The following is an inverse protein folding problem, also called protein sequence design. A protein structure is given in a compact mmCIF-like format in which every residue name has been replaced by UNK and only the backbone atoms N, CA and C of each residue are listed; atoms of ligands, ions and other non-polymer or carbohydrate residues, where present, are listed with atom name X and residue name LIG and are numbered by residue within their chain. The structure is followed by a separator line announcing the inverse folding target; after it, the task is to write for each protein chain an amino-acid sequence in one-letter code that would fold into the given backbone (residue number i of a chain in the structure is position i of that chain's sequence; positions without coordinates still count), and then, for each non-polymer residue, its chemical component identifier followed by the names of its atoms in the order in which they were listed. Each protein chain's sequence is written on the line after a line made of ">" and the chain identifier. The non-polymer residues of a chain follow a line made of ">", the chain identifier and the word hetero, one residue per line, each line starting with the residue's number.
data_IF_454729907226
#
_entry.id   IF_454729907226
#
_cell.length_a   1.000
_cell.length_b   1.000
_cell.length_c   1.000
_cell.angle_alpha   90.00
_cell.angle_beta   90.00
_cell.angle_gamma   90.00
#
_symmetry.space_group_name_H-M   'P 1'
#
loop_
_entity.id
_entity.type
_entity.pdbx_description
1 polymer ?
#
# COMPACT_ATOMS: atom_id res chain seq x y z
N UNK A 1 -19.89 -5.67 -2.43
CA UNK A 1 -20.66 -6.76 -1.11
C UNK A 1 -22.21 -6.03 -1.03
N UNK A 2 -22.45 -5.29 -0.46
CA UNK A 2 -24.26 -4.42 0.11
C UNK A 2 -24.75 -4.79 -1.67
N UNK A 3 -24.28 -4.46 -2.73
CA UNK A 3 -24.82 -3.84 -4.07
C UNK A 3 -25.11 -5.46 -4.56
N UNK A 4 -23.89 -6.15 -4.97
CA UNK A 4 -24.48 -8.27 -5.14
C UNK A 4 -25.21 -9.43 -4.39
N UNK A 5 -24.85 -8.60 -3.14
CA UNK A 5 -25.47 -9.63 -2.26
C UNK A 5 -24.90 -10.96 -1.86
N UNK A 6 -25.14 -11.84 -1.39
CA UNK A 6 -24.79 -13.11 -1.39
C UNK A 6 -24.48 -13.61 -2.39
N UNK A 7 -25.81 -13.77 -3.63
CA UNK A 7 -26.17 -14.47 -4.92
C UNK A 7 -25.33 -13.82 -5.27
N UNK A 8 -25.43 -12.54 -5.75
CA UNK A 8 -24.28 -11.72 -7.23
C UNK A 8 -22.75 -12.36 -6.76
N UNK A 9 -22.50 -12.39 -5.48
CA UNK A 9 -20.87 -12.61 -5.16
C UNK A 9 -20.95 -14.11 -5.64
N UNK A 10 -21.48 -15.00 -5.64
CA UNK A 10 -21.43 -16.50 -5.66
C UNK A 10 -21.34 -16.66 -7.13
N UNK A 11 -22.03 -15.96 -7.75
CA UNK A 11 -22.18 -16.41 -9.24
C UNK A 11 -20.89 -15.33 -9.89
N UNK A 12 -20.58 -14.56 -9.56
CA UNK A 12 -19.28 -13.61 -9.96
C UNK A 12 -18.09 -14.78 -9.44
N UNK A 13 -17.79 -15.81 -8.46
CA UNK A 13 -17.51 -16.33 -7.90
C UNK A 13 -17.25 -17.77 -8.71
N UNK A 14 -18.72 -18.23 -8.97
CA UNK A 14 -18.51 -19.55 -9.49
C UNK A 14 -18.58 -19.17 -11.41
N UNK A 15 -18.78 -18.21 -11.63
CA UNK A 15 -18.05 -17.78 -13.08
C UNK A 15 -16.95 -17.50 -13.37
N UNK A 16 -16.06 -17.15 -12.42
CA UNK A 16 -14.38 -17.18 -12.44
C UNK A 16 -13.76 -18.40 -12.34
N UNK A 17 -13.78 -19.14 -11.63
CA UNK A 17 -14.32 -20.54 -11.55
C UNK A 17 -14.39 -21.19 -12.42
N UNK A 18 -15.95 -21.10 -13.11
CA UNK A 18 -16.31 -22.04 -14.32
C UNK A 18 -14.99 -21.20 -15.68
N UNK A 19 -14.52 -20.35 -16.06
CA UNK A 19 -13.75 -19.88 -16.99
C UNK A 19 -12.30 -20.44 -16.45
N UNK A 20 -11.80 -20.84 -15.49
CA UNK A 20 -10.73 -21.37 -14.71
C UNK A 20 -10.60 -22.67 -14.82
N UNK A 21 -11.61 -23.47 -14.90
CA UNK A 21 -11.94 -25.01 -15.47
C UNK A 21 -11.71 -25.06 -16.80
N UNK A 22 -12.70 -24.66 -17.42
CA UNK A 22 -12.61 -24.25 -18.62
C UNK A 22 -11.01 -24.64 -19.22
N UNK A 23 -10.48 -23.32 -18.83
CA UNK A 23 -9.08 -23.18 -19.62
C UNK A 23 -7.99 -24.84 -18.66
N UNK A 24 -8.52 -24.76 -17.63
CA UNK A 24 -7.89 -26.31 -17.23
C UNK A 24 -7.97 -27.64 -18.11
N UNK A 25 -9.34 -27.84 -18.69
CA UNK A 25 -9.60 -28.79 -18.72
C UNK A 25 -9.21 -28.96 -20.45
N UNK A 26 -9.28 -27.63 -21.04
CA UNK A 26 -8.52 -27.89 -22.20
C UNK A 26 -6.89 -27.55 -22.67
N UNK A 27 -6.66 -26.62 -21.69
CA UNK A 27 -4.85 -27.09 -21.79
C UNK A 27 -4.47 -28.78 -21.36
N UNK A 28 -5.13 -29.38 -20.67
CA UNK A 28 -4.86 -30.77 -20.03
C UNK A 28 -5.21 -31.12 -21.52
N UNK A 29 -6.14 -31.42 -22.63
CA UNK A 29 -6.74 -31.59 -23.55
C UNK A 29 -5.32 -31.28 -24.49
N UNK A 30 -4.77 -30.55 -24.69
CA UNK A 30 -3.95 -29.92 -25.43
C UNK A 30 -2.53 -30.71 -24.89
N UNK A 31 -2.52 -31.18 -23.93
CA UNK A 31 -1.18 -32.03 -23.28
C UNK A 31 -0.23 -31.19 -22.31
N UNK A 32 -0.51 -30.05 -22.11
CA UNK A 32 -0.11 -29.42 -20.70
C UNK A 32 -0.53 -29.80 -19.02
N UNK A 33 0.40 -29.90 -18.08
CA UNK A 33 0.68 -30.27 -17.58
C UNK A 33 -0.07 -28.88 -16.50
N UNK A 34 -1.36 -29.32 -15.25
CA UNK A 34 -1.44 -27.97 -14.39
C UNK A 34 -1.48 -28.28 -13.38
N UNK A 35 -2.05 -27.46 -12.45
CA UNK A 35 -1.92 -27.73 -10.89
C UNK A 35 -2.87 -29.03 -10.64
N UNK A 36 -1.92 -29.78 -9.07
CA UNK A 36 -2.47 -30.88 -8.38
C UNK A 36 -3.78 -30.50 -8.10
N UNK A 37 -5.17 -30.82 -7.69
CA UNK A 37 -6.22 -31.05 -7.20
C UNK A 37 -6.96 -29.66 -7.69
N UNK A 38 -7.21 -29.36 -6.70
CA UNK A 38 -8.04 -28.11 -6.68
C UNK A 38 -7.88 -26.58 -7.09
N UNK A 39 -8.63 -26.41 -7.58
CA UNK A 39 -8.40 -24.71 -8.12
C UNK A 39 -9.37 -23.64 -7.93
N UNK A 40 -8.97 -22.20 -8.02
CA UNK A 40 -10.31 -21.48 -8.07
C UNK A 40 -10.29 -20.33 -9.29
N UNK A 41 -9.24 -19.72 -9.21
CA UNK A 41 -9.19 -19.09 -10.49
C UNK A 41 -8.02 -19.09 -10.89
N UNK A 42 -7.09 -19.70 -10.36
CA UNK A 42 -5.39 -19.70 -11.08
C UNK A 42 -5.02 -20.94 -11.38
N UNK A 43 -4.16 -20.96 -12.32
CA UNK A 43 -3.23 -22.02 -12.82
C UNK A 43 -2.31 -21.87 -12.85
N UNK A 44 -1.25 -22.82 -12.59
CA UNK A 44 0.21 -23.16 -12.84
C UNK A 44 -0.04 -24.36 -13.94
N UNK A 45 0.46 -23.79 -15.05
CA UNK A 45 0.68 -24.81 -16.30
C UNK A 45 2.46 -25.10 -17.12
N UNK A 46 2.70 -26.12 -17.25
CA UNK A 46 3.78 -26.51 -17.50
C UNK A 46 3.68 -27.31 -18.49
N UNK A 47 4.94 -28.00 -18.83
CA UNK A 47 4.95 -29.21 -20.80
C UNK A 47 3.95 -28.51 -21.79
N UNK A 48 3.51 -29.50 -22.52
CA UNK A 48 2.56 -28.95 -23.09
C UNK A 48 3.80 -28.80 -24.33
N UNK A 49 3.01 -28.14 -25.86
CA UNK A 49 3.38 -28.07 -27.20
C UNK A 49 4.00 -26.94 -26.92
N UNK A 50 3.49 -25.77 -26.57
CA UNK A 50 3.97 -24.52 -26.34
C UNK A 50 5.21 -23.99 -25.58
N UNK A 51 6.49 -24.06 -25.49
CA UNK A 51 7.32 -23.90 -24.50
C UNK A 51 7.36 -22.11 -23.94
N UNK A 52 7.74 -22.23 -22.92
CA UNK A 52 7.33 -20.98 -21.95
C UNK A 52 7.31 -19.22 -22.59
N UNK A 53 8.60 -19.34 -23.90
CA UNK A 53 9.39 -18.42 -24.11
C UNK A 53 8.25 -17.86 -25.37
N UNK A 54 7.76 -19.45 -26.26
CA UNK A 54 6.55 -19.28 -27.12
C UNK A 54 5.52 -18.53 -26.62
N UNK A 55 4.90 -19.27 -25.53
CA UNK A 55 3.56 -18.41 -25.06
C UNK A 55 4.02 -17.07 -24.05
N UNK A 56 4.86 -16.62 -24.07
CA UNK A 56 5.37 -15.41 -23.76
C UNK A 56 5.36 -14.32 -25.07
N UNK A 57 5.67 -14.60 -26.26
CA UNK A 57 5.89 -14.25 -27.02
C UNK A 57 4.44 -14.16 -27.99
N UNK A 58 4.24 -15.47 -27.35
CA UNK A 58 2.24 -14.86 -28.19
C UNK A 58 1.22 -13.97 -27.32
N UNK A 59 1.23 -14.53 -25.88
CA UNK A 59 0.61 -13.39 -25.04
C UNK A 59 1.26 -12.09 -25.32
N UNK A 60 2.14 -11.94 -25.21
CA UNK A 60 2.32 -9.80 -25.55
C UNK A 60 2.15 -9.65 -26.71
N UNK A 61 2.25 -10.32 -27.75
CA UNK A 61 1.52 -9.90 -29.53
C UNK A 61 -0.26 -9.94 -29.21
N UNK A 62 -1.02 -10.21 -27.77
CA UNK A 62 -1.98 -10.21 -27.29
C UNK A 62 -2.41 -9.10 -26.28
N UNK A 63 -1.37 -8.51 -25.99
CA UNK A 63 -1.33 -7.51 -24.93
C UNK A 63 -1.52 -8.72 -23.73
N UNK A 64 -1.80 -9.32 -23.09
CA UNK A 64 -1.85 -10.13 -22.47
C UNK A 64 -0.23 -10.56 -21.37
N UNK A 65 -0.33 -10.18 -20.26
CA UNK A 65 0.56 -10.30 -19.31
C UNK A 65 0.01 -11.58 -18.66
N UNK A 66 1.05 -12.61 -18.35
CA UNK A 66 1.17 -14.15 -17.67
C UNK A 66 2.48 -13.97 -16.49
N UNK A 67 2.19 -14.87 -15.82
CA UNK A 67 3.57 -15.04 -14.41
C UNK A 67 4.32 -15.98 -15.04
N UNK A 68 5.74 -15.64 -15.49
CA UNK A 68 6.78 -16.88 -15.81
C UNK A 68 7.61 -16.85 -14.30
N UNK A 69 7.69 -18.29 -14.44
CA UNK A 69 8.17 -19.03 -13.18
C UNK A 69 9.82 -19.49 -13.80
N UNK A 70 10.75 -19.08 -12.95
CA UNK A 70 12.03 -19.83 -13.44
C UNK A 70 12.20 -21.46 -13.78
N UNK A 71 11.57 -22.37 -13.55
CA UNK A 71 11.10 -23.29 -13.54
C UNK A 71 10.32 -23.55 -15.12
N UNK A 72 10.30 -22.71 -15.67
CA UNK A 72 9.83 -22.90 -17.07
C UNK A 72 8.36 -23.23 -17.02
N UNK A 73 7.65 -23.06 -15.86
CA UNK A 73 6.07 -23.06 -15.85
C UNK A 73 5.89 -21.39 -15.75
N UNK A 74 4.10 -21.40 -16.39
CA UNK A 74 3.46 -20.23 -16.60
C UNK A 74 2.28 -19.94 -15.48
N UNK A 75 2.36 -19.10 -14.88
CA UNK A 75 1.04 -18.96 -14.29
C UNK A 75 -0.19 -17.92 -15.20
N UNK A 76 -1.38 -18.51 -14.61
CA UNK A 76 -2.21 -17.71 -15.23
C UNK A 76 -3.39 -17.50 -14.35
N UNK A 77 -3.57 -16.72 -14.02
CA UNK A 77 -4.86 -15.66 -13.15
C UNK A 77 -5.99 -15.33 -13.67
N UNK A 78 -7.01 -15.91 -13.36
CA UNK A 78 -8.59 -14.98 -14.45
C UNK A 78 -9.22 -14.56 -13.21
N UNK A 79 -9.84 -13.52 -13.55
CA UNK A 79 -11.16 -12.64 -12.54
C UNK A 79 -12.33 -12.30 -13.49
N UNK A 80 -12.77 -11.71 -12.95
CA UNK A 80 -14.28 -11.03 -13.07
C UNK A 80 -14.96 -10.19 -14.68
N UNK A 81 -13.39 -9.96 -15.09
CA UNK A 81 -13.32 -9.19 -16.38
C UNK A 81 -13.30 -10.00 -17.47
N UNK A 82 -12.49 -10.97 -17.14
CA UNK A 82 -12.59 -12.33 -18.30
C UNK A 82 -13.73 -12.29 -18.88
N UNK A 83 -13.85 -12.64 -20.46
CA UNK A 83 -14.72 -12.61 -21.30
C UNK A 83 -14.51 -13.89 -21.89
N UNK A 84 -15.58 -14.45 -23.03
CA UNK A 84 -15.48 -15.85 -23.78
C UNK A 84 -14.42 -15.70 -24.65
N UNK A 85 -14.05 -14.43 -25.20
CA UNK A 85 -12.82 -13.70 -25.96
C UNK A 85 -11.50 -13.76 -25.35
N UNK A 86 -11.45 -13.21 -24.28
CA UNK A 86 -10.56 -13.11 -23.45
C UNK A 86 -9.73 -14.80 -23.16
N UNK A 87 -10.42 -15.63 -23.21
CA UNK A 87 -10.76 -16.90 -22.80
C UNK A 87 -10.34 -17.70 -24.35
N UNK A 88 -10.63 -17.23 -25.36
CA UNK A 88 -10.59 -17.88 -26.38
C UNK A 88 -8.61 -17.21 -26.89
N UNK A 89 -8.39 -16.29 -26.36
CA UNK A 89 -7.52 -15.72 -26.98
C UNK A 89 -6.62 -16.73 -26.09
N UNK A 90 -6.27 -16.85 -24.54
CA UNK A 90 -5.82 -17.21 -23.92
C UNK A 90 -5.76 -18.65 -24.57
N UNK A 91 -6.63 -19.86 -24.66
CA UNK A 91 -6.61 -21.14 -25.45
C UNK A 91 -5.54 -21.30 -26.57
N UNK A 92 -5.47 -19.94 -27.60
CA UNK A 92 -4.72 -19.72 -28.60
C UNK A 92 -2.89 -19.58 -28.61
N UNK A 93 -3.03 -18.67 -27.26
CA UNK A 93 -2.17 -18.89 -27.05
C UNK A 93 -0.85 -19.85 -26.65
N UNK A 94 -2.16 -20.65 -25.81
CA UNK A 94 -1.37 -22.07 -25.61
C UNK A 94 -1.30 -23.22 -26.55
N UNK A 95 -1.92 -22.75 -27.69
CA UNK A 95 -1.50 -23.47 -29.11
C UNK A 95 -2.85 -24.42 -29.32
N UNK A 96 -4.26 -23.83 -28.61
CA UNK A 96 -5.23 -24.34 -29.35
C UNK A 96 -5.65 -24.19 -30.63
N UNK A 97 -5.55 -24.76 -31.33
CA UNK A 97 -6.55 -24.05 -33.31
C UNK A 97 -7.92 -23.58 -33.44
N UNK A 98 -8.33 -22.87 -32.39
CA UNK A 98 -9.67 -21.97 -32.30
C UNK A 98 -10.93 -22.89 -32.27
N UNK A 99 -10.94 -24.19 -32.24
CA UNK A 99 -11.73 -25.19 -32.56
C UNK A 99 -12.34 -25.87 -31.41
N UNK A 100 -11.98 -25.26 -30.29
CA UNK A 100 -12.46 -25.25 -28.84
C UNK A 100 -13.66 -24.73 -28.54
N UNK A 101 -14.78 -25.88 -28.40
CA UNK A 101 -16.22 -25.11 -28.13
C UNK A 101 -16.50 -25.39 -26.67
N UNK A 102 -16.42 -23.45 -26.62
CA UNK A 102 -16.14 -23.16 -24.84
C UNK A 102 -17.71 -23.82 -24.37
N UNK A 103 -18.33 -24.17 -25.02
CA UNK A 103 -20.06 -23.82 -24.09
C UNK A 103 -20.34 -25.64 -23.99
N UNK A 104 -19.43 -26.79 -24.61
CA UNK A 104 -19.69 -27.89 -24.41
C UNK A 104 -19.20 -28.23 -23.24
N UNK A 105 -17.33 -27.38 -23.08
CA UNK A 105 -16.14 -27.75 -22.21
C UNK A 105 -17.19 -26.85 -20.94
N UNK A 106 -17.66 -25.80 -20.65
CA UNK A 106 -18.57 -25.01 -19.55
C UNK A 106 -19.49 -26.02 -19.07
N UNK A 107 -20.60 -27.55 -19.68
CA UNK A 107 -21.19 -28.23 -19.50
C UNK A 107 -20.73 -29.39 -18.88
N UNK A 108 -19.38 -29.47 -19.10
CA UNK A 108 -18.48 -30.70 -18.79
C UNK A 108 -17.67 -30.47 -17.70
N UNK A 109 -17.26 -29.63 -17.00
CA UNK A 109 -16.31 -29.31 -16.13
C UNK A 109 -17.06 -29.17 -14.86
N UNK A 110 -16.67 -29.88 -13.64
CA UNK A 110 -17.33 -29.71 -12.33
C UNK A 110 -16.88 -28.70 -11.50
N UNK A 111 -17.19 -27.52 -11.17
CA UNK A 111 -17.64 -26.57 -10.43
C UNK A 111 -17.57 -26.35 -9.04
N UNK A 112 -18.35 -27.63 -8.15
CA UNK A 112 -18.17 -28.07 -6.85
C UNK A 112 -17.31 -28.72 -6.06
N UNK A 113 -16.80 -27.46 -5.26
CA UNK A 113 -15.62 -28.56 -4.37
C UNK A 113 -15.91 -29.74 -4.11
N UNK A 114 -15.29 -30.44 -3.40
CA UNK A 114 -15.69 -31.78 -2.82
C UNK A 114 -14.97 -31.20 -0.85
N UNK A 115 -15.52 -31.76 -0.30
CA UNK A 115 -15.46 -31.95 1.27
C UNK A 115 -13.73 -32.09 1.39
N UNK A 116 -12.98 -31.45 2.45
CA UNK A 116 -13.13 -30.11 3.04
C UNK A 116 -13.55 -28.94 2.41
N UNK A 117 -13.24 -29.01 0.77
CA UNK A 117 -12.98 -27.39 0.75
C UNK A 117 -14.49 -26.57 0.51
N UNK A 118 -15.38 -27.57 0.21
CA UNK A 118 -16.69 -27.09 -0.22
C UNK A 118 -17.16 -25.89 0.64
N UNK A 119 -17.51 -24.65 0.90
CA UNK A 119 -17.90 -23.80 2.21
C UNK A 119 -19.58 -24.11 1.67
N UNK A 120 -20.17 -24.65 2.77
CA UNK A 120 -21.89 -24.64 3.06
C UNK A 120 -22.26 -23.88 4.45
N UNK A 121 -21.24 -22.97 4.91
CA UNK A 121 -21.96 -21.86 5.59
C UNK A 121 -22.50 -20.83 4.92
N UNK A 122 -23.35 -19.98 5.49
CA UNK A 122 -24.65 -19.23 5.02
C UNK A 122 -23.88 -17.70 5.24
N UNK A 123 -23.43 -16.47 4.27
CA UNK A 123 -22.97 -15.37 4.53
C UNK A 123 -23.69 -14.42 4.22
N UNK A 124 -23.42 -12.73 4.78
CA UNK A 124 -23.77 -11.75 4.24
C UNK A 124 -25.85 -11.92 4.38
N UNK A 125 -26.15 -12.19 5.98
CA UNK A 125 -27.46 -12.83 6.09
C UNK A 125 -28.15 -11.39 6.43
N UNK A 126 -27.59 -10.50 6.78
CA UNK A 126 -27.93 -9.62 7.57
C UNK A 126 -28.54 -8.61 6.34
N UNK A 127 -29.50 -8.09 6.91
CA UNK A 127 -30.64 -7.16 5.93
C UNK A 127 -30.01 -5.66 4.59
N UNK A 128 -29.05 -5.69 5.43
CA UNK A 128 -28.24 -4.23 4.73
C UNK A 128 -27.33 -5.14 3.52
N UNK A 129 -27.58 -6.62 3.36
CA UNK A 129 -26.65 -7.06 2.19
C UNK A 129 -27.87 -7.45 0.52
N UNK A 130 -28.98 -7.45 1.51
CA UNK A 130 -30.17 -8.01 0.58
C UNK A 130 -31.33 -6.83 0.70
N UNK A 131 -30.93 -5.75 0.67
CA UNK A 131 -31.79 -4.52 0.21
C UNK A 131 -31.89 -3.37 -0.75
N UNK A 132 -30.24 -3.33 -1.29
CA UNK A 132 -30.21 -2.47 -2.30
C UNK A 132 -29.52 -2.67 -3.41
N UNK A 133 -30.48 -3.71 -4.44
CA UNK A 133 -29.75 -4.44 -5.24
C UNK A 133 -29.99 -3.79 -6.58
N UNK A 134 -31.17 -3.10 -6.88
CA UNK A 134 -31.21 -2.06 -7.80
C UNK A 134 -30.24 -0.47 -7.88
N UNK A 135 -29.75 0.21 -9.10
CA UNK A 135 -29.36 1.49 -9.35
C UNK A 135 -29.49 2.18 -8.28
N UNK A 136 -31.08 2.57 -8.00
CA UNK A 136 -31.22 3.53 -7.73
C UNK A 136 -31.97 3.39 -6.28
N UNK A 137 -31.64 2.15 -5.63
CA UNK A 137 -31.84 1.88 -4.13
C UNK A 137 -30.19 2.11 -3.68
N UNK A 138 -29.75 1.62 -4.61
CA UNK A 138 -28.30 1.80 -3.97
C UNK A 138 -27.71 3.39 -3.57
N UNK A 139 -27.89 3.85 -5.03
CA UNK A 139 -27.87 5.47 -4.78
C UNK A 139 -28.46 6.28 -3.54
N UNK A 140 -29.78 5.65 -3.43
CA UNK A 140 -30.63 6.41 -2.32
C UNK A 140 -29.95 6.11 -0.83
N UNK A 141 -29.12 4.75 -0.91
CA UNK A 141 -28.11 3.95 0.04
C UNK A 141 -27.10 4.97 0.91
N UNK A 142 -26.97 4.90 -0.54
CA UNK A 142 -25.44 5.56 -0.57
C UNK A 142 -25.62 7.44 0.22
N UNK A 143 -26.54 7.99 -0.85
CA UNK A 143 -26.92 9.52 -0.27
C UNK A 143 -27.57 9.93 1.09
N UNK A 144 -28.13 8.66 1.50
CA UNK A 144 -28.46 8.30 3.44
C UNK A 144 -27.12 8.07 4.35
N UNK A 145 -26.17 7.68 3.64
CA UNK A 145 -24.79 7.35 4.55
C UNK A 145 -24.52 8.69 4.65
N UNK A 146 -23.72 9.18 3.21
CA UNK A 146 -23.26 10.79 3.11
C UNK A 146 -24.22 11.87 3.75
N UNK A 147 -25.50 11.52 3.74
CA UNK A 147 -26.08 12.86 4.78
C UNK A 147 -25.84 12.74 6.31
N UNK A 148 -25.28 11.41 6.86
CA UNK A 148 -25.05 11.73 8.06
C UNK A 148 -24.05 12.11 8.58
N UNK A 149 -23.06 12.78 7.60
CA UNK A 149 -21.46 12.85 8.19
C UNK A 149 -20.90 13.72 7.38
N UNK A 150 -20.60 14.98 8.38
CA UNK A 150 -20.08 16.27 8.17
C UNK A 150 -18.76 15.98 7.55
N UNK A 151 -18.03 16.77 6.19
CA UNK A 151 -17.50 16.81 5.42
C UNK A 151 -17.07 18.35 4.97
N UNK A 152 -15.69 18.00 4.74
CA UNK A 152 -15.44 18.86 4.16
C UNK A 152 -16.29 20.06 2.77
N UNK A 153 -17.37 19.62 1.86
CA UNK A 153 -18.22 20.32 1.98
C UNK A 153 -19.41 20.75 2.36
N UNK A 154 -19.40 20.60 4.00
CA UNK A 154 -20.34 21.27 4.74
C UNK A 154 -19.87 22.73 5.21
N UNK A 155 -18.24 22.64 6.02
CA UNK A 155 -17.84 23.27 6.80
C UNK A 155 -16.18 23.14 7.28
N UNK A 156 -15.93 23.67 7.78
CA UNK A 156 -14.35 23.71 8.08
C UNK A 156 -14.25 22.45 9.02
N UNK A 157 -13.58 21.46 9.33
CA UNK A 157 -13.16 20.92 10.18
C UNK A 157 -11.64 20.91 11.13
N UNK A 158 -12.02 21.43 11.87
CA UNK A 158 -10.27 21.97 12.51
C UNK A 158 -9.62 21.16 13.38
N UNK A 159 -9.47 19.75 12.98
CA UNK A 159 -8.65 18.88 13.67
C UNK A 159 -7.44 19.19 13.84
N UNK A 160 -6.76 19.59 14.74
CA UNK A 160 -5.06 19.57 14.84
C UNK A 160 -4.61 18.44 14.51
N UNK A 161 -3.64 18.80 13.94
CA UNK A 161 -2.50 17.43 13.55
C UNK A 161 -3.18 16.81 11.96
N UNK A 162 -4.16 16.85 11.63
CA UNK A 162 -4.47 16.30 10.46
C UNK A 162 -4.63 17.34 8.93
N UNK A 163 -4.81 17.78 9.45
CA UNK A 163 -4.27 19.62 8.55
C UNK A 163 -5.90 19.43 6.98
N UNK A 164 -6.66 19.39 7.75
CA UNK A 164 -7.97 19.38 6.61
C UNK A 164 -7.90 20.60 5.44
N UNK A 165 -7.55 20.41 4.37
CA UNK A 165 -7.55 21.08 3.42
C UNK A 165 -8.04 21.02 2.09
N UNK A 166 -8.27 21.99 1.62
CA UNK A 166 -8.67 21.78 0.22
C UNK A 166 -8.31 20.20 -0.91
N UNK A 167 -9.11 19.39 -1.20
CA UNK A 167 -8.44 18.36 -2.11
C UNK A 167 -9.29 18.49 -3.18
N UNK A 168 -8.41 19.24 -3.99
CA UNK A 168 -9.08 20.32 -5.59
C UNK A 168 -9.68 18.87 -6.53
N UNK A 169 -10.75 19.18 -7.18
CA UNK A 169 -11.10 17.88 -8.08
C UNK A 169 -10.40 18.03 -9.23
N UNK A 170 -9.61 18.96 -9.42
CA UNK A 170 -8.17 18.86 -10.77
C UNK A 170 -7.44 17.82 -10.13
N UNK A 171 -7.43 17.58 -8.82
CA UNK A 171 -6.05 16.64 -8.68
C UNK A 171 -6.60 15.13 -8.13
N UNK A 172 -7.74 15.31 -8.02
CA UNK A 172 -8.39 13.77 -7.76
C UNK A 172 -8.88 12.81 -9.06
N UNK A 173 -9.24 13.88 -10.23
CA UNK A 173 -9.82 13.10 -11.60
C UNK A 173 -8.74 11.97 -11.82
N UNK A 174 -7.64 12.18 -12.01
CA UNK A 174 -6.71 11.66 -12.50
C UNK A 174 -6.77 9.99 -11.59
N UNK A 175 -6.86 9.86 -10.53
CA UNK A 175 -6.61 9.10 -9.57
C UNK A 175 -7.83 7.61 -10.29
N UNK A 176 -8.80 7.98 -11.19
CA UNK A 176 -9.77 6.94 -11.62
C UNK A 176 -9.00 6.70 -13.09
N UNK A 177 -8.25 7.42 -13.35
CA UNK A 177 -8.04 7.00 -15.53
C UNK A 177 -7.94 5.78 -15.46
N UNK A 178 -8.12 4.88 -15.92
CA UNK A 178 -7.69 3.51 -16.49
C UNK A 178 -5.93 3.69 -16.44
N UNK A 179 -5.44 4.55 -17.16
CA UNK A 179 -3.90 4.30 -16.86
C UNK A 179 -3.51 4.34 -15.59
N UNK A 180 -3.99 4.90 -14.58
CA UNK A 180 -3.65 4.80 -13.31
C UNK A 180 -3.87 3.86 -12.56
N UNK A 181 -5.09 3.52 -12.60
CA UNK A 181 -6.15 2.62 -11.63
C UNK A 181 -6.27 1.19 -12.53
N UNK A 182 -6.10 1.01 -13.67
CA UNK A 182 -6.09 -0.47 -14.57
C UNK A 182 -4.56 -1.23 -14.25
N UNK A 183 -3.76 -0.32 -14.11
CA UNK A 183 -2.10 -1.44 -14.12
C UNK A 183 -2.26 -2.24 -13.05
N UNK A 184 -1.76 -3.60 -13.39
CA UNK A 184 -1.40 -4.38 -12.22
C UNK A 184 0.04 -4.34 -11.47
N UNK A 185 0.50 -4.28 -10.70
CA UNK A 185 0.90 -3.67 -9.49
C UNK A 185 2.61 -4.50 -10.07
N UNK A 186 2.45 -5.98 -10.78
CA UNK A 186 3.67 -6.44 -10.91
C UNK A 186 3.65 -6.39 -12.43
N UNK A 187 3.31 -5.35 -13.16
CA UNK A 187 3.60 -5.10 -14.76
C UNK A 187 4.55 -5.36 -15.23
N UNK A 188 5.03 -5.85 -16.06
CA UNK A 188 6.47 -5.39 -16.80
C UNK A 188 6.92 -4.08 -16.65
N UNK A 189 8.34 -3.54 -16.63
CA UNK A 189 8.34 -1.91 -16.08
C UNK A 189 8.35 -1.64 -17.40
N UNK A 190 8.44 -1.66 -18.59
CA UNK A 190 8.28 -1.23 -20.12
C UNK A 190 6.85 -0.75 -20.68
N UNK A 191 5.59 -1.27 -19.45
CA UNK A 191 4.34 -0.82 -19.67
C UNK A 191 3.90 0.07 -18.79
N UNK A 192 5.09 0.29 -17.69
CA UNK A 192 4.79 1.50 -16.46
C UNK A 192 5.27 2.87 -16.63
N UNK A 193 5.99 3.48 -18.05
CA UNK A 193 6.44 4.26 -17.90
C UNK A 193 6.40 5.45 -17.61
N UNK A 194 4.69 5.69 -18.08
CA UNK A 194 4.33 6.83 -17.06
C UNK A 194 4.11 7.12 -15.48
N UNK A 195 4.13 5.75 -14.94
CA UNK A 195 4.07 5.36 -13.12
C UNK A 195 5.84 5.93 -13.34
N UNK A 196 6.89 5.78 -13.52
CA UNK A 196 8.16 5.82 -13.29
C UNK A 196 8.42 7.35 -13.68
N UNK A 197 8.06 8.13 -14.93
CA UNK A 197 7.88 9.28 -14.62
C UNK A 197 7.17 10.25 -13.26
N UNK A 198 6.27 9.60 -13.24
CA UNK A 198 5.01 10.19 -11.91
C UNK A 198 6.36 10.19 -10.43
N UNK A 199 6.51 9.28 -10.45
CA UNK A 199 7.26 8.81 -9.36
C UNK A 199 8.75 9.60 -9.21
N UNK A 200 9.49 9.56 -10.09
CA UNK A 200 11.03 10.05 -10.69
C UNK A 200 10.67 11.74 -10.22
N UNK A 201 9.50 12.07 -10.45
CA UNK A 201 9.63 13.55 -10.71
C UNK A 201 8.42 14.06 -9.10
N UNK A 202 7.74 13.56 -8.70
CA UNK A 202 7.28 13.43 -7.38
C UNK A 202 8.58 13.34 -5.94
N UNK A 203 9.30 12.66 -6.42
CA UNK A 203 10.97 12.16 -6.01
C UNK A 203 11.48 13.31 -5.54
N UNK A 204 11.88 13.73 -6.55
CA UNK A 204 12.73 15.08 -6.88
C UNK A 204 12.13 15.94 -6.17
N UNK A 205 10.74 16.42 -6.32
CA UNK A 205 10.06 17.37 -5.01
C UNK A 205 10.12 16.99 -4.06
N UNK A 206 9.84 16.45 -3.50
CA UNK A 206 9.53 15.64 -2.15
C UNK A 206 11.47 15.87 -1.88
N UNK A 207 12.15 15.61 -2.70
CA UNK A 207 13.82 15.67 -2.26
C UNK A 207 13.76 17.00 -2.05
N UNK A 208 13.75 18.29 -2.63
CA UNK A 208 13.70 19.52 -2.82
C UNK A 208 12.95 20.15 -1.50
N UNK A 209 11.87 19.59 -1.26
CA UNK A 209 10.96 20.34 -0.46
C UNK A 209 10.99 19.82 1.68
N UNK A 210 12.17 19.06 1.35
CA UNK A 210 12.82 18.25 2.50
C UNK A 210 14.00 18.34 2.67
N UNK A 211 14.71 18.72 1.52
CA UNK A 211 16.47 18.91 1.47
C UNK A 211 16.73 17.42 1.80
N UNK A 212 16.42 16.62 1.45
CA UNK A 212 16.77 15.04 1.77
C UNK A 212 17.52 14.52 0.41
N UNK A 213 18.54 13.50 0.06
CA UNK A 213 19.20 13.14 -0.99
C UNK A 213 18.24 12.39 -1.65
N UNK A 214 17.19 11.84 -0.86
CA UNK A 214 16.44 10.24 -1.86
C UNK A 214 15.18 10.72 -0.80
N UNK A 215 13.97 9.72 -1.57
CA UNK A 215 12.74 9.69 -1.21
C UNK A 215 12.82 8.02 -1.61
N UNK A 216 11.92 7.33 -0.55
CA UNK A 216 10.55 6.60 -0.87
C UNK A 216 9.12 6.33 -0.92
N UNK A 217 8.76 6.21 -2.18
CA UNK A 217 7.58 6.28 -2.08
C UNK A 217 6.46 4.75 -1.61
N UNK A 218 7.09 4.15 -0.91
CA UNK A 218 6.69 2.75 -0.64
C UNK A 218 5.55 2.68 0.65
N UNK A 219 6.40 3.24 1.59
CA UNK A 219 5.35 3.52 2.94
C UNK A 219 4.01 3.91 2.43
N UNK A 220 2.79 3.50 2.47
CA UNK A 220 1.35 3.48 2.47
C UNK A 220 0.61 4.11 3.52
N UNK A 221 1.27 4.67 4.21
CA UNK A 221 0.70 5.30 5.91
C UNK A 221 1.55 5.97 6.90
N UNK A 222 1.31 7.18 6.92
CA UNK A 222 2.51 7.97 8.45
C UNK A 222 3.10 7.19 9.03
N UNK A 223 2.82 6.38 9.91
CA UNK A 223 3.30 5.33 10.41
C UNK A 223 4.14 3.80 10.13
N UNK A 224 3.42 3.65 8.26
CA UNK A 224 4.74 2.67 7.81
C UNK A 224 5.90 3.66 7.45
N UNK A 225 5.47 4.92 7.38
CA UNK A 225 6.99 5.89 7.18
C UNK A 225 7.70 6.05 8.31
N UNK A 226 6.93 5.89 9.85
CA UNK A 226 7.87 5.95 10.63
C UNK A 226 8.66 4.58 11.01
N UNK A 227 7.85 3.56 10.77
CA UNK A 227 8.64 2.19 10.88
C UNK A 227 9.74 2.02 10.16
N UNK A 228 9.37 2.00 8.43
CA UNK A 228 9.98 2.57 7.39
C UNK A 228 11.72 3.24 7.86
N UNK A 229 11.66 4.81 8.82
CA UNK A 229 12.46 5.15 8.79
C UNK A 229 13.61 4.46 9.98
N UNK A 230 12.93 4.02 10.95
CA UNK A 230 13.61 3.26 12.08
C UNK A 230 14.49 2.20 11.47
N UNK A 231 13.62 1.35 10.49
CA UNK A 231 14.04 0.29 9.83
C UNK A 231 15.80 0.48 9.05
N UNK A 232 15.69 2.06 8.64
CA UNK A 232 16.90 2.16 7.76
C UNK A 232 17.89 2.73 8.57
N UNK A 233 17.27 3.85 10.04
CA UNK A 233 18.34 4.01 10.91
C UNK A 233 18.79 2.72 11.55
N UNK A 234 18.20 1.70 11.75
CA UNK A 234 18.71 0.33 12.40
C UNK A 234 19.56 -0.42 11.40
N UNK A 235 18.88 -0.13 10.21
CA UNK A 235 20.41 -0.95 8.96
C UNK A 235 21.43 0.05 8.97
N UNK A 236 21.50 1.23 8.41
CA UNK A 236 22.62 2.20 9.25
C UNK A 236 23.23 1.82 10.18
N UNK A 237 22.69 1.48 11.58
CA UNK A 237 23.67 1.31 13.00
C UNK A 237 24.67 -0.37 12.09
N UNK A 238 23.26 -1.05 11.92
CA UNK A 238 24.41 -2.60 11.43
C UNK A 238 25.26 -2.54 10.42
N UNK A 239 24.93 -1.67 9.09
CA UNK A 239 26.02 -1.64 8.34
C UNK A 239 27.63 -1.08 8.44
N UNK A 240 27.51 -0.46 9.95
CA UNK A 240 28.82 0.01 10.73
C UNK A 240 29.27 -0.95 11.89
N UNK A 241 28.56 -2.02 11.99
CA UNK A 241 28.85 -2.71 13.05
C UNK A 241 28.34 -2.64 15.07
N UNK A 242 27.34 -1.67 14.47
CA UNK A 242 26.91 -0.82 15.99
C UNK A 242 25.47 -1.24 16.30
N UNK A 243 25.38 -3.01 16.29
CA UNK A 243 24.43 -3.77 16.30
C UNK A 243 23.27 -3.16 17.58
N UNK A 244 24.61 -3.22 18.82
CA UNK A 244 24.23 -2.93 20.48
C UNK A 244 23.08 -1.41 19.83
N UNK A 245 22.73 -0.84 19.01
CA UNK A 245 22.61 0.43 19.15
C UNK A 245 20.86 0.16 18.80
N UNK A 246 20.01 0.24 20.39
CA UNK A 246 18.74 0.22 19.76
C UNK A 246 17.90 1.27 20.66
N UNK A 247 18.42 2.23 21.37
CA UNK A 247 17.33 2.97 22.13
C UNK A 247 17.05 4.11 21.21
N UNK A 248 15.65 3.90 21.33
CA UNK A 248 15.05 5.60 21.03
C UNK A 248 14.55 6.14 21.76
N UNK A 249 14.62 7.52 21.97
CA UNK A 249 14.34 8.62 22.82
C UNK A 249 13.45 9.33 21.77
N UNK A 250 12.27 9.41 22.87
CA UNK A 250 11.08 9.89 21.94
C UNK A 250 10.40 10.83 23.32
N UNK A 251 10.09 12.14 22.80
CA UNK A 251 9.53 13.07 23.68
C UNK A 251 7.99 12.80 24.36
N UNK A 252 7.80 12.99 25.17
CA UNK A 252 6.58 13.13 25.75
C UNK A 252 5.31 13.68 25.10
N UNK A 253 5.56 14.37 24.28
CA UNK A 253 4.53 15.14 23.36
C UNK A 253 4.42 14.14 22.04
N UNK A 254 5.20 13.49 21.91
CA UNK A 254 5.12 12.82 20.26
C UNK A 254 3.37 11.96 20.38
N UNK A 255 3.30 11.80 19.02
CA UNK A 255 2.19 11.42 18.69
C UNK A 255 2.03 9.57 18.92
N UNK A 256 0.91 9.09 19.02
CA UNK A 256 0.82 7.59 19.60
C UNK A 256 1.25 6.81 18.88
N UNK A 257 1.51 7.19 17.38
CA UNK A 257 2.44 6.40 16.55
C UNK A 257 4.20 5.87 16.75
N UNK A 258 5.08 7.09 16.84
CA UNK A 258 6.47 7.09 17.41
C UNK A 258 6.61 6.14 18.40
N UNK A 259 6.10 5.94 19.71
CA UNK A 259 6.45 4.68 20.20
C UNK A 259 5.88 3.09 19.88
N UNK A 260 5.24 3.10 19.43
CA UNK A 260 4.17 1.95 18.40
C UNK A 260 5.34 1.49 17.85
N UNK A 261 5.61 2.46 16.46
CA UNK A 261 6.29 2.39 15.52
C UNK A 261 8.06 1.96 15.75
N UNK A 262 8.48 2.71 16.92
CA UNK A 262 9.91 2.22 17.54
C UNK A 262 9.81 0.77 18.48
N UNK A 263 9.34 0.87 19.07
CA UNK A 263 8.86 -1.11 19.57
C UNK A 263 8.88 -2.01 18.26
N UNK A 264 8.18 -1.71 17.49
CA UNK A 264 7.80 -3.10 16.40
C UNK A 264 9.04 -2.96 15.44
N UNK A 265 9.58 -1.48 15.25
CA UNK A 265 11.04 -1.75 14.85
C UNK A 265 11.95 -2.37 15.65
N UNK A 266 11.96 -3.21 16.84
CA UNK A 266 12.71 -3.75 17.70
C UNK A 266 13.36 -3.00 18.83
N UNK A 267 13.16 -1.49 18.77
CA UNK A 267 13.65 -0.61 20.10
C UNK A 267 13.02 -0.42 21.00
N UNK A 268 13.95 -0.14 21.97
CA UNK A 268 14.00 0.29 23.24
C UNK A 268 13.41 1.66 23.36
N UNK A 269 12.09 1.93 23.49
CA UNK A 269 11.80 3.42 23.99
C UNK A 269 12.26 3.95 24.98
N UNK A 270 12.70 4.69 25.14
CA UNK A 270 12.83 6.06 26.03
C UNK A 270 12.24 7.05 25.80
N UNK A 271 11.23 7.49 26.98
CA UNK A 271 10.88 8.98 27.03
C UNK A 271 11.38 9.90 27.78
N UNK A 272 11.62 11.10 26.72
CA UNK A 272 12.46 12.50 27.61
C UNK A 272 11.00 13.22 27.56
N UNK A 273 11.23 14.05 28.64
CA UNK A 273 10.38 15.07 29.47
C UNK A 273 10.49 16.25 28.60
N UNK A 274 9.06 16.66 28.85
CA UNK A 274 8.67 18.30 28.47
C UNK A 274 8.78 19.41 29.03
N UNK A 275 9.30 20.42 29.28
CA UNK A 275 9.09 21.54 29.87
C UNK A 275 7.65 22.11 30.00
N UNK A 276 7.21 23.07 30.99
CA UNK A 276 6.34 23.62 31.24
C UNK A 276 5.82 24.37 30.42
N UNK A 277 6.86 24.87 29.11
CA UNK A 277 6.10 25.45 28.38
C UNK A 277 5.70 24.35 27.20
N UNK A 278 5.56 22.65 27.40
CA UNK A 278 5.36 21.47 26.31
C UNK A 278 6.79 21.92 25.07
N UNK A 279 7.98 22.31 25.15
CA UNK A 279 9.20 22.02 24.40
C UNK A 279 9.51 20.58 24.93
N UNK A 280 10.71 20.05 24.21
CA UNK A 280 11.68 18.88 24.82
C UNK A 280 12.61 19.69 25.97
N UNK A 281 12.19 19.45 26.97
CA UNK A 281 13.49 19.33 28.15
C UNK A 281 14.99 18.59 27.63
N UNK A 282 15.85 20.31 27.54
CA UNK A 282 17.29 19.91 26.92
C UNK A 282 17.98 19.32 28.12
N UNK A 283 17.79 19.43 28.92
CA UNK A 283 18.42 18.98 30.67
C UNK A 283 18.26 17.50 30.41
N UNK A 284 17.07 17.19 31.05
CA UNK A 284 16.56 15.74 30.47
C UNK A 284 17.03 14.70 29.19
N UNK A 285 16.70 15.38 28.03
CA UNK A 285 17.54 15.00 26.75
C UNK A 285 19.00 14.56 27.19
N UNK A 286 19.64 15.71 27.67
CA UNK A 286 21.15 15.66 27.64
C UNK A 286 21.75 13.70 28.42
N UNK A 287 20.53 14.51 29.49
CA UNK A 287 20.78 12.90 30.55
C UNK A 287 20.36 11.83 29.80
N UNK A 288 19.83 11.83 28.98
CA UNK A 288 19.41 10.00 29.03
C UNK A 288 19.74 9.94 27.45
N UNK A 289 20.07 11.06 27.05
CA UNK A 289 20.98 10.56 25.78
C UNK A 289 22.27 10.19 26.46
N UNK A 290 23.16 10.82 27.17
CA UNK A 290 24.62 10.52 28.11
C UNK A 290 24.64 9.01 28.70
N UNK A 291 23.35 9.01 29.97
CA UNK A 291 23.00 7.61 30.16
C UNK A 291 23.06 6.48 29.09
N UNK A 292 22.42 6.62 28.03
CA UNK A 292 22.36 5.37 26.59
C UNK A 292 23.11 5.69 25.77
N UNK A 293 24.44 6.73 25.54
CA UNK A 293 25.03 6.97 24.58
C UNK A 293 25.82 5.75 23.70
N UNK A 294 26.14 4.55 24.42
CA UNK A 294 26.59 3.13 23.70
C UNK A 294 25.69 2.73 22.91
N UNK A 295 24.45 2.76 23.56
CA UNK A 295 23.18 2.45 22.76
C UNK A 295 22.02 2.86 22.22
N UNK A 296 22.66 4.19 21.80
CA UNK A 296 21.56 5.51 21.14
C UNK A 296 21.24 5.33 19.71
N UNK A 297 20.52 4.55 19.60
CA UNK A 297 20.12 4.47 18.09
C UNK A 297 19.54 5.92 16.96
N UNK A 298 18.58 6.21 17.71
CA UNK A 298 17.30 7.44 17.54
C UNK A 298 17.47 8.66 18.25
N UNK A 299 16.09 9.48 18.21
CA UNK A 299 15.62 10.38 18.70
C UNK A 299 14.50 10.38 17.61
N UNK A 300 13.25 10.30 18.02
CA UNK A 300 11.50 10.84 17.20
C UNK A 300 11.22 11.89 17.57
N UNK A 301 11.24 12.90 16.54
CA UNK A 301 10.98 14.35 17.12
C UNK A 301 10.02 14.63 16.14
N UNK A 302 8.85 15.28 16.49
CA UNK A 302 7.48 16.09 15.80
C UNK A 302 8.12 17.71 15.48
N UNK A 303 8.40 18.40 14.22
CA UNK A 303 8.50 19.82 13.94
C UNK A 303 7.41 20.53 13.22
N UNK A 304 6.95 21.16 13.28
CA UNK A 304 6.70 22.14 14.38
C UNK A 304 6.29 20.96 16.02
N UNK A 305 5.90 21.08 16.84
CA UNK A 305 5.99 20.31 17.89
C UNK A 305 4.41 19.53 18.06
N UNK A 306 3.67 19.12 18.58
CA UNK A 306 2.18 18.57 18.19
C UNK A 306 1.37 19.56 19.23
N UNK A 307 2.35 20.60 19.93
CA UNK A 307 1.84 21.70 20.65
C UNK A 307 1.41 22.75 19.97
N UNK A 308 2.21 22.73 18.15
CA UNK A 308 2.10 23.86 17.12
C UNK A 308 2.70 24.61 17.66
N UNK A 309 4.24 24.59 18.22
CA UNK A 309 5.21 25.63 18.37
C UNK A 309 6.28 25.13 17.81
N UNK A 310 6.95 26.31 17.20
CA UNK A 310 8.66 25.97 16.61
C UNK A 310 9.23 26.08 18.04
N UNK A 311 10.21 25.26 18.56
CA UNK A 311 11.21 25.02 19.12
C UNK A 311 12.32 25.34 18.50
N UNK A 312 12.83 26.87 19.70
CA UNK A 312 14.02 27.25 18.65
C UNK A 312 15.25 26.54 19.11
N UNK A 313 15.13 25.42 19.99
CA UNK A 313 16.12 24.27 20.09
C UNK A 313 16.36 23.64 19.23
N UNK A 314 15.92 23.56 18.01
CA UNK A 314 15.97 22.42 17.89
C UNK A 314 17.42 21.36 17.06
N UNK A 315 18.30 22.54 16.74
CA UNK A 315 19.50 22.46 16.56
C UNK A 315 19.96 21.72 17.36
N UNK A 316 19.79 22.17 18.40
CA UNK A 316 20.82 21.87 19.91
C UNK A 316 20.57 20.21 19.78
N UNK A 317 18.94 19.91 20.30
CA UNK A 317 18.42 18.65 19.87
C UNK A 317 19.14 17.73 19.29
N UNK A 318 19.30 17.84 17.87
CA UNK A 318 19.97 17.11 16.79
C UNK A 318 20.98 17.51 17.01
N UNK A 319 22.21 18.13 17.69
CA UNK A 319 23.56 18.25 17.67
C UNK A 319 23.70 17.34 18.76
N UNK A 320 23.02 16.87 19.92
CA UNK A 320 23.31 16.37 20.99
C UNK A 320 23.34 15.18 20.70
N UNK A 321 22.24 14.63 20.06
CA UNK A 321 21.59 12.83 19.77
C UNK A 321 23.04 12.35 18.66
N UNK A 322 23.23 13.41 17.24
CA UNK A 322 24.37 13.62 16.68
C UNK A 322 25.90 12.94 17.62
N UNK A 323 25.65 13.64 18.11
CA UNK A 323 27.32 13.75 18.91
C UNK A 323 27.52 12.83 19.93
N UNK A 324 26.16 11.76 20.24
CA UNK A 324 26.22 10.75 21.00
C UNK A 324 26.10 9.16 19.88
N UNK A 325 26.08 9.54 18.75
CA UNK A 325 26.59 8.53 17.63
C UNK A 325 24.75 8.66 16.94
N UNK A 326 23.48 8.66 17.17
CA UNK A 326 22.40 8.30 17.37
C UNK A 326 22.01 8.93 15.98
N UNK A 327 20.99 9.32 15.30
CA UNK A 327 20.44 9.47 13.93
C UNK A 327 19.08 10.57 14.76
N UNK A 328 18.48 11.14 14.23
CA UNK A 328 16.91 11.99 14.31
C UNK A 328 16.24 11.39 13.40
N UNK A 329 15.06 10.77 13.80
CA UNK A 329 13.89 10.81 12.99
C UNK A 329 12.96 11.74 12.93
N UNK A 330 12.60 13.11 11.99
CA UNK A 330 11.20 13.47 11.94
C UNK A 330 10.32 13.22 11.28
N UNK A 331 9.09 13.31 12.01
CA UNK A 331 7.15 12.64 11.86
C UNK A 331 7.27 14.43 11.62
N UNK A 332 7.16 14.61 10.04
CA UNK A 332 6.61 15.38 9.14
C UNK A 332 5.13 15.64 9.02
N UNK A 333 4.67 15.26 10.27
CA UNK A 333 3.07 15.27 9.94
C UNK A 333 2.67 16.68 9.69
N UNK A 334 3.48 17.53 10.77
CA UNK A 334 3.84 19.08 10.54
C UNK A 334 4.27 19.85 9.95
N UNK A 335 4.63 19.20 8.62
CA UNK A 335 5.16 20.07 7.36
C UNK A 335 4.14 21.07 6.72
N UNK A 336 3.10 20.90 6.74
CA UNK A 336 2.42 22.04 6.25
C UNK A 336 2.48 23.53 7.25
N UNK A 337 3.95 23.54 8.05
CA UNK A 337 3.91 25.10 8.43
C UNK A 337 5.51 25.23 8.28
N UNK A 338 5.90 23.92 7.22
CA UNK A 338 7.03 24.27 7.05
C UNK A 338 7.75 24.70 5.57
N UNK A 339 6.34 23.65 4.61
CA UNK A 339 6.93 24.04 3.34
C UNK A 339 7.05 25.36 2.62
N UNK A 340 8.46 25.90 2.14
CA UNK A 340 8.39 26.84 1.66
C UNK A 340 9.55 28.05 2.75
N UNK A 341 9.66 27.36 3.95
CA UNK A 341 10.25 28.38 4.61
C UNK A 341 11.00 27.81 5.21
N UNK A 342 11.26 26.52 5.64
CA UNK A 342 12.61 25.67 6.14
C UNK A 342 12.11 24.33 5.59
N UNK A 343 13.74 23.43 6.08
CA UNK A 343 13.18 21.84 5.85
C UNK A 343 13.79 20.74 6.53
N UNK A 344 13.01 19.91 6.96
CA UNK A 344 13.84 18.65 7.77
C UNK A 344 15.11 18.73 7.93
N UNK A 345 16.05 18.00 6.66
CA UNK A 345 17.38 18.54 6.73
C UNK A 345 18.38 19.59 6.83
N UNK A 346 17.40 20.85 6.74
CA UNK A 346 17.97 22.01 7.48
C UNK A 346 17.84 22.57 9.38
N UNK A 347 17.06 21.77 9.74
CA UNK A 347 17.08 21.79 10.94
C UNK A 347 17.99 20.46 12.08
N UNK A 348 18.33 19.70 10.76
CA UNK A 348 19.49 18.37 10.98
C UNK A 348 18.58 17.11 11.30
N UNK A 349 17.49 16.42 10.63
CA UNK A 349 17.00 15.23 10.95
C UNK A 349 17.78 14.43 9.27
N UNK A 350 17.69 13.20 9.89
CA UNK A 350 18.56 12.31 8.94
C UNK A 350 17.31 11.96 8.01
N UNK A 351 16.04 11.70 8.83
CA UNK A 351 15.03 10.43 8.21
C UNK A 351 13.79 11.21 8.46
N UNK A 352 12.56 11.62 7.43
CA UNK A 352 11.70 12.04 7.80
C UNK A 352 10.25 11.17 6.96
N UNK A 353 9.06 11.20 7.48
CA UNK A 353 8.02 11.00 6.46
C UNK A 353 7.46 11.77 6.55
N UNK A 354 6.23 11.64 5.13
CA UNK A 354 5.38 13.04 4.72
C UNK A 354 4.19 12.10 4.95
N UNK A 355 3.12 12.84 5.63
CA UNK A 355 1.76 13.01 5.36
C UNK A 355 1.08 13.52 3.97
N UNK A 356 1.05 12.56 2.79
CA UNK A 356 0.62 13.33 1.54
C UNK A 356 -0.85 13.63 1.72
N UNK A 357 -1.55 12.88 2.16
CA UNK A 357 -3.16 12.67 3.36
C UNK A 357 -2.78 14.10 4.24
N UNK A 358 -2.10 14.84 4.34
CA UNK A 358 -2.37 15.95 5.34
C UNK A 358 -1.56 17.18 4.24
N UNK A 359 -0.49 17.03 3.80
CA UNK A 359 0.11 18.18 3.37
C UNK A 359 0.11 18.26 2.16
N UNK A 360 -0.20 17.63 1.08
CA UNK A 360 -0.45 17.38 -0.48
C UNK A 360 -1.60 16.65 -0.47
N UNK A 361 -2.40 17.16 -0.17
CA UNK A 361 -4.09 16.92 -1.04
C UNK A 361 -4.40 15.29 -1.11
N UNK A 362 -3.84 14.45 -1.01
CA UNK A 362 -4.74 13.07 -0.78
C UNK A 362 -5.83 13.04 0.21
N UNK A 363 -6.56 13.03 -0.32
CA UNK A 363 -8.14 12.93 0.93
C UNK A 363 -7.80 12.01 2.05
N UNK A 364 -8.16 12.51 2.95
CA UNK A 364 -8.55 11.33 4.40
C UNK A 364 -9.23 10.72 4.29
N UNK A 365 -10.32 10.32 3.42
CA UNK A 365 -11.53 9.23 2.88
C UNK A 365 -12.33 8.79 4.25
N UNK A 366 -12.22 9.79 5.01
CA UNK A 366 -12.85 9.24 6.38
C UNK A 366 -12.11 8.21 7.27
N UNK A 367 -11.09 7.68 7.08
CA UNK A 367 -9.84 7.62 8.15
C UNK A 367 -8.62 6.75 7.48
N UNK A 368 -8.29 7.15 5.90
CA UNK A 368 -7.53 6.59 5.29
C UNK A 368 -7.42 6.80 3.98
#
# INVERSE_FOLDING_TARGET
>A
AVYHGPDGLRDIARRTHLMAEILRSRLQALGYTTNDGAIFDTLKVSGGPHTQEQIRRLALANDVNLRYYAGGAVGVSLDEAVTVNELRTLLEIFGDDGTADVEALARSVKLDFDAPLARTSTFLTHPVFNSYHGEHEMLRYIKRLESRDLSLAHSMIPLGSCTMKLNATTEMIAVTWPEFAGLHPFAPADQSLGYQELFARLEKWLAEITGFAAVSLQPNAGSQGEYAGLLVIRGYHHARGDDHRTVCLIPSSAHGTNPASAVMAGMDVVVVACDENGNVDLDDLRAKADQHADRLAALMVTYPSTHGVFESAIHDICEIIHARGGQVYMDGANMNAQVGLTSPAAIGADVCHLNLHKTFTIPHGGGG
#
